data_IF_653789362723
#
_entry.id   IF_653789362723
#
_cell.length_a   1.000
_cell.length_b   1.000
_cell.length_c   1.000
_cell.angle_alpha   90.00
_cell.angle_beta   90.00
_cell.angle_gamma   90.00
#
_symmetry.space_group_name_H-M   'P 1'
#
loop_
_entity.id
_entity.type
_entity.pdbx_description
1 polymer ?
#
# COMPACT_ATOMS: atom_id res chain seq x y z
N UNK A 1 24.20 48.66 27.98
CA UNK A 1 24.73 47.42 27.64
C UNK A 1 24.49 46.42 27.76
N UNK A 2 23.30 45.84 28.43
CA UNK A 2 23.04 44.58 28.51
C UNK A 2 22.26 43.93 27.85
N UNK A 3 21.40 44.09 26.87
CA UNK A 3 21.12 43.88 25.51
C UNK A 3 21.90 42.55 24.40
N UNK A 4 23.11 43.67 24.04
CA UNK A 4 24.13 42.64 23.54
C UNK A 4 24.60 42.16 24.06
N UNK A 5 24.94 41.49 25.30
CA UNK A 5 25.49 40.21 25.92
C UNK A 5 24.04 39.14 25.79
N UNK A 6 22.79 39.26 25.84
CA UNK A 6 21.62 38.53 26.15
C UNK A 6 21.38 38.01 24.53
N UNK A 7 21.56 38.73 23.47
CA UNK A 7 21.44 38.57 22.22
C UNK A 7 22.90 37.29 21.79
N UNK A 8 23.96 37.96 21.90
CA UNK A 8 25.19 36.71 22.03
C UNK A 8 25.07 34.96 22.78
N UNK A 9 24.53 35.40 24.06
CA UNK A 9 24.01 34.28 25.02
C UNK A 9 23.32 33.26 24.20
N UNK A 10 21.96 34.22 23.98
CA UNK A 10 20.85 33.14 23.25
C UNK A 10 21.45 32.80 21.16
N UNK A 11 22.14 33.49 20.61
CA UNK A 11 22.61 32.79 19.30
C UNK A 11 23.80 31.72 20.16
N UNK A 12 24.45 31.81 21.04
CA UNK A 12 25.61 30.58 21.28
C UNK A 12 24.82 29.33 21.98
N UNK A 13 23.86 29.57 22.62
CA UNK A 13 22.82 28.54 23.09
C UNK A 13 21.72 27.87 21.37
N UNK A 14 21.91 28.91 21.37
CA UNK A 14 20.84 28.24 19.31
C UNK A 14 21.92 27.46 18.86
N UNK A 15 23.14 27.53 18.48
CA UNK A 15 24.66 27.03 17.78
C UNK A 15 24.90 25.93 18.78
N UNK A 16 24.67 26.07 20.20
CA UNK A 16 24.88 24.44 20.77
C UNK A 16 23.92 23.60 20.79
N UNK A 17 22.64 23.94 20.44
CA UNK A 17 21.08 22.71 20.30
C UNK A 17 21.25 22.23 18.64
N UNK A 18 21.78 22.92 17.65
CA UNK A 18 22.23 22.98 16.29
C UNK A 18 23.31 22.21 15.64
N UNK A 19 24.21 22.22 16.80
CA UNK A 19 25.44 20.89 16.74
C UNK A 19 24.94 19.44 17.67
N UNK A 20 24.04 19.75 18.70
CA UNK A 20 23.54 18.34 19.52
C UNK A 20 22.52 17.13 18.48
N UNK A 21 22.07 18.07 17.57
CA UNK A 21 21.29 17.06 16.46
C UNK A 21 22.24 16.96 15.17
N UNK A 22 23.56 16.81 15.27
CA UNK A 22 24.18 16.54 14.40
C UNK A 22 25.35 15.38 14.67
N UNK A 23 25.30 15.06 15.93
CA UNK A 23 26.04 13.96 16.24
C UNK A 23 25.52 12.61 16.99
N UNK A 24 24.03 12.34 16.59
CA UNK A 24 23.44 11.35 16.90
C UNK A 24 23.04 9.98 15.20
N UNK A 25 24.15 10.15 14.23
CA UNK A 25 24.34 9.79 13.57
C UNK A 25 25.66 9.54 13.05
N UNK A 26 26.27 8.30 14.27
CA UNK A 26 27.30 7.32 14.25
C UNK A 26 27.48 6.37 15.23
N UNK A 27 26.46 5.76 15.83
CA UNK A 27 27.12 4.46 16.42
C UNK A 27 27.13 3.51 15.09
N UNK A 28 28.61 3.22 14.62
CA UNK A 28 28.76 2.11 14.10
C UNK A 28 28.88 0.75 15.02
N UNK A 29 27.26 -0.30 14.64
CA UNK A 29 27.03 -1.43 14.76
C UNK A 29 27.21 -1.97 13.56
N UNK A 30 28.21 -3.20 13.67
CA UNK A 30 28.78 -4.05 12.51
C UNK A 30 27.48 -5.01 12.72
N UNK A 31 26.65 -5.06 11.84
CA UNK A 31 25.60 -6.29 11.22
C UNK A 31 24.88 -5.77 10.39
N UNK A 32 25.31 -6.71 9.21
CA UNK A 32 24.15 -6.66 7.82
C UNK A 32 23.39 -5.70 7.61
N UNK A 33 23.32 -4.48 7.68
CA UNK A 33 21.60 -4.00 7.51
C UNK A 33 22.45 -2.99 6.22
N UNK A 34 22.82 -4.22 5.00
CA UNK A 34 22.57 -3.89 3.79
C UNK A 34 21.25 -3.23 2.84
N UNK A 35 21.33 -2.08 3.12
CA UNK A 35 20.17 -1.33 2.16
C UNK A 35 18.45 -1.46 3.15
N UNK A 36 18.43 -1.89 3.75
CA UNK A 36 16.75 -1.67 4.11
C UNK A 36 16.28 -0.10 4.54
N UNK A 37 15.99 0.53 3.47
CA UNK A 37 15.92 1.87 4.03
C UNK A 37 14.45 1.67 4.98
N UNK A 38 14.99 2.05 6.19
CA UNK A 38 14.03 2.23 7.47
C UNK A 38 12.55 2.18 7.11
N UNK A 39 11.65 1.74 7.08
CA UNK A 39 10.39 2.04 6.97
C UNK A 39 10.15 2.03 8.46
N UNK A 40 9.51 3.33 8.93
CA UNK A 40 9.26 3.64 10.35
C UNK A 40 8.70 2.54 10.92
N UNK A 41 9.24 2.42 12.17
CA UNK A 41 8.35 1.51 13.00
C UNK A 41 6.75 1.41 13.09
N UNK A 42 6.69 3.02 12.78
CA UNK A 42 5.14 3.31 12.96
C UNK A 42 4.13 2.77 11.44
N UNK A 43 3.60 2.94 12.27
CA UNK A 43 2.42 2.47 11.10
C UNK A 43 2.34 3.70 9.46
N UNK A 44 2.45 3.03 8.37
CA UNK A 44 2.49 3.87 6.88
C UNK A 44 1.20 3.17 6.55
N UNK A 45 0.44 4.68 6.38
CA UNK A 45 -0.52 4.77 5.86
C UNK A 45 -0.56 5.43 3.82
N UNK A 46 -0.50 4.83 3.61
CA UNK A 46 -0.69 5.52 1.94
C UNK A 46 -2.33 5.67 1.68
N UNK A 47 -2.97 6.64 1.16
CA UNK A 47 -4.11 7.06 0.38
C UNK A 47 -3.51 6.13 -1.43
N UNK A 48 -4.48 5.83 -1.75
CA UNK A 48 -4.19 5.09 -2.85
C UNK A 48 -5.58 4.74 -3.74
N UNK A 49 -4.81 4.61 -5.25
CA UNK A 49 -6.12 4.56 -6.04
C UNK A 49 -5.52 3.36 -6.46
N UNK A 50 -7.06 2.18 -6.08
CA UNK A 50 -7.18 0.94 -6.53
C UNK A 50 -8.06 0.72 -7.42
N UNK A 51 -7.09 -0.94 -8.74
CA UNK A 51 -7.76 -0.07 -9.70
C UNK A 51 -8.12 -1.86 -10.63
N UNK A 52 -8.76 -2.69 -10.37
CA UNK A 52 -9.13 -3.77 -10.76
C UNK A 52 -8.84 -3.78 -12.46
N UNK A 53 -8.39 -4.76 -12.59
CA UNK A 53 -8.40 -5.08 -13.98
C UNK A 53 -8.33 -6.48 -14.59
N UNK A 54 -8.83 -6.67 -15.57
CA UNK A 54 -8.99 -7.96 -16.49
C UNK A 54 -8.60 -7.87 -18.00
N UNK A 55 -7.59 -7.98 -18.59
CA UNK A 55 -6.69 -8.33 -19.69
C UNK A 55 -6.40 -6.92 -19.84
N UNK A 56 -6.18 -5.87 -19.17
CA UNK A 56 -5.71 -4.53 -18.81
C UNK A 56 -6.68 -3.55 -19.28
N UNK A 57 -8.36 -3.82 -19.12
CA UNK A 57 -9.55 -3.08 -19.24
C UNK A 57 -9.46 -2.90 -17.34
N UNK A 58 -9.77 -1.68 -17.70
CA UNK A 58 -10.22 -1.01 -15.63
C UNK A 58 -11.61 -1.63 -15.40
N UNK A 59 -11.84 -2.51 -14.69
CA UNK A 59 -12.81 -3.11 -13.92
C UNK A 59 -14.03 -2.06 -13.12
N UNK A 60 -13.14 -1.24 -12.20
CA UNK A 60 -13.44 -0.34 -11.03
C UNK A 60 -12.25 0.28 -10.86
N UNK A 61 -12.52 1.32 -9.74
CA UNK A 61 -11.21 2.33 -9.69
C UNK A 61 -11.95 2.94 -8.07
N UNK A 62 -11.28 3.48 -7.05
CA UNK A 62 -11.49 4.02 -5.80
C UNK A 62 -10.05 4.48 -5.57
N UNK A 63 -10.88 5.45 -4.43
CA UNK A 63 -9.43 5.69 -3.56
C UNK A 63 -9.53 5.21 -2.14
N UNK A 64 -8.96 4.37 -2.09
CA UNK A 64 -8.73 3.78 -0.20
C UNK A 64 -7.86 3.88 0.71
N UNK A 65 -7.41 3.72 1.78
CA UNK A 65 -5.97 3.73 2.73
C UNK A 65 -5.60 2.27 2.79
N UNK A 66 -4.28 2.39 2.62
CA UNK A 66 -3.30 1.00 2.97
C UNK A 66 -2.91 1.41 4.20
N UNK A 67 -2.45 -0.14 4.54
CA UNK A 67 -1.33 -0.05 5.51
C UNK A 67 -0.72 -0.89 5.48
N UNK A 68 0.94 -0.41 5.75
CA UNK A 68 2.28 -1.18 5.57
C UNK A 68 2.69 -0.97 6.92
N UNK A 69 2.68 -2.46 7.68
CA UNK A 69 3.33 -2.22 9.21
C UNK A 69 4.58 -2.87 8.95
N UNK A 70 5.63 -2.77 10.06
CA UNK A 70 6.96 -3.07 10.53
C UNK A 70 6.43 -4.84 10.78
N UNK A 71 7.00 -5.85 10.39
CA UNK A 71 7.28 -6.97 11.32
C UNK A 71 7.97 -7.05 12.17
N UNK A 72 7.79 -8.26 12.81
CA UNK A 72 9.35 -8.57 14.03
C UNK A 72 10.71 -8.75 12.67
N UNK A 73 10.54 -9.44 11.83
CA UNK A 73 11.33 -9.75 10.75
C UNK A 73 11.23 -8.29 10.07
N UNK A 74 13.27 -7.46 10.23
CA UNK A 74 13.15 -6.57 9.24
C UNK A 74 13.38 -6.61 7.87
N UNK A 75 13.05 -7.47 6.91
CA UNK A 75 13.14 -8.15 5.77
C UNK A 75 11.70 -8.19 4.97
N UNK A 76 10.64 -7.87 6.16
CA UNK A 76 9.35 -7.79 5.66
C UNK A 76 8.53 -7.20 6.34
N UNK A 77 7.47 -6.55 5.46
CA UNK A 77 5.91 -5.95 6.20
C UNK A 77 5.01 -6.22 5.74
N UNK A 78 4.30 -6.17 6.56
CA UNK A 78 2.48 -6.56 6.38
C UNK A 78 1.97 -5.71 5.52
N UNK A 79 1.53 -5.72 4.56
CA UNK A 79 0.54 -4.94 4.09
C UNK A 79 -1.35 -5.52 3.83
N UNK A 80 -1.94 -4.84 4.21
CA UNK A 80 -3.58 -4.73 4.55
C UNK A 80 -4.13 -3.59 4.14
N UNK A 81 -5.65 -3.97 4.08
CA UNK A 81 -6.62 -3.16 4.00
C UNK A 81 -7.46 -3.93 3.98
N UNK A 82 -8.85 -3.06 4.25
CA UNK A 82 -10.00 -3.69 4.15
C UNK A 82 -11.36 -3.10 3.91
N UNK A 83 -12.48 -4.00 3.11
CA UNK A 83 -13.67 -3.55 2.83
C UNK A 83 -13.10 -2.50 1.55
N UNK A 84 -12.74 -2.52 0.89
CA UNK A 84 -12.11 -1.29 -0.20
C UNK A 84 -13.54 -1.62 -1.23
N UNK A 85 -13.95 -0.80 -1.84
CA UNK A 85 -15.17 -0.28 -2.55
C UNK A 85 -15.04 0.32 -3.42
N UNK A 86 -14.99 -0.39 -4.98
CA UNK A 86 -14.73 1.05 -5.98
C UNK A 86 -15.86 1.10 -7.32
N UNK A 87 -15.78 2.04 -7.41
CA UNK A 87 -16.86 2.47 -8.57
C UNK A 87 -16.71 1.93 -9.76
N UNK A 88 -17.61 1.41 -10.48
CA UNK A 88 -17.36 0.42 -11.89
C UNK A 88 -17.37 1.38 -12.81
N UNK A 89 -16.66 1.02 -13.76
CA UNK A 89 -16.41 1.83 -15.05
C UNK A 89 -17.37 1.60 -16.38
N UNK A 90 -18.19 2.34 -16.88
CA UNK A 90 -18.98 2.29 -18.01
C UNK A 90 -18.45 1.49 -19.42
N UNK A 91 -19.22 0.88 -19.88
CA UNK A 91 -18.92 0.42 -21.46
C UNK A 91 -18.24 1.64 -22.41
N UNK A 92 -18.37 3.08 -22.07
CA UNK A 92 -17.57 4.14 -22.58
C UNK A 92 -16.63 3.92 -21.93
N UNK A 93 -15.69 3.77 -20.89
CA UNK A 93 -14.66 3.94 -20.43
C UNK A 93 -14.99 4.45 -19.14
N UNK A 94 -15.95 5.62 -18.97
CA UNK A 94 -16.53 6.54 -18.12
C UNK A 94 -16.52 5.66 -16.55
N UNK A 95 -16.13 6.34 -15.40
CA UNK A 95 -16.24 5.76 -14.49
C UNK A 95 -17.63 6.32 -13.54
N UNK A 96 -18.34 5.28 -13.56
CA UNK A 96 -19.96 5.51 -13.12
C UNK A 96 -19.83 6.54 -11.73
N UNK A 97 -20.84 7.50 -11.92
CA UNK A 97 -21.12 7.98 -10.24
C UNK A 97 -22.14 6.80 -9.40
N UNK A 98 -22.34 6.00 -9.69
CA UNK A 98 -23.88 5.35 -9.36
C UNK A 98 -23.57 4.25 -9.02
N UNK A 99 -22.38 3.52 -9.73
CA UNK A 99 -22.54 2.28 -10.01
C UNK A 99 -21.18 1.80 -9.07
N UNK A 100 -21.66 0.74 -8.18
CA UNK A 100 -20.01 0.23 -7.33
C UNK A 100 -19.82 -1.44 -7.89
N UNK A 101 -18.50 -1.82 -7.08
CA UNK A 101 -18.48 -3.20 -7.63
C UNK A 101 -19.48 -4.15 -6.47
N UNK A 102 -19.97 -5.41 -6.49
CA UNK A 102 -21.19 -5.76 -6.27
C UNK A 102 -20.67 -6.01 -4.70
N UNK A 103 -19.11 -6.12 -4.20
CA UNK A 103 -18.26 -6.75 -3.20
C UNK A 103 -17.48 -6.06 -2.48
N UNK A 104 -17.10 -5.86 -1.12
CA UNK A 104 -16.13 -5.71 -1.09
C UNK A 104 -14.89 -6.34 -0.32
N UNK A 105 -13.91 -5.64 -0.70
CA UNK A 105 -12.41 -6.41 -0.97
C UNK A 105 -11.46 -5.80 0.09
N UNK A 106 -10.66 -7.34 0.93
CA UNK A 106 -9.75 -7.06 2.03
C UNK A 106 -8.72 -7.75 1.42
N UNK A 107 -7.36 -7.64 1.71
CA UNK A 107 -6.17 -8.08 1.76
C UNK A 107 -5.27 -7.57 2.52
N UNK A 108 -4.25 -9.03 3.44
CA UNK A 108 -3.59 -9.45 4.54
C UNK A 108 -2.48 -9.65 3.81
N UNK A 109 -1.42 -9.57 3.82
CA UNK A 109 -0.01 -10.58 3.41
C UNK A 109 1.26 -9.74 3.79
N UNK A 110 2.11 -10.37 3.87
CA UNK A 110 3.65 -10.27 3.87
C UNK A 110 4.57 -10.40 2.58
N UNK A 111 4.89 -8.98 2.50
CA UNK A 111 5.89 -8.78 1.87
C UNK A 111 7.17 -8.91 1.91
N UNK A 112 8.01 -9.64 1.50
CA UNK A 112 9.72 -9.44 1.34
C UNK A 112 9.92 -8.23 1.22
N UNK A 113 10.90 -7.43 1.62
CA UNK A 113 11.54 -6.26 0.78
C UNK A 113 13.06 -6.08 0.64
N UNK A 114 13.42 -5.55 -0.39
CA UNK A 114 14.66 -5.73 -0.72
C UNK A 114 14.97 -4.23 -1.26
N UNK A 115 16.00 -3.49 -0.50
CA UNK A 115 16.27 -2.47 -0.75
C UNK A 115 17.40 -2.00 -2.17
N UNK A 116 17.03 -1.16 -3.40
CA UNK A 116 18.03 -1.47 -4.35
C UNK A 116 18.69 0.06 -4.70
N UNK A 117 19.98 -0.12 -5.47
CA UNK A 117 20.92 0.59 -5.49
C UNK A 117 20.51 2.15 -5.53
N UNK A 118 19.33 2.26 -5.85
CA UNK A 118 18.51 3.85 -6.75
C UNK A 118 17.58 4.23 -5.82
N UNK A 119 17.68 3.70 -4.53
CA UNK A 119 17.51 4.17 -3.27
C UNK A 119 15.69 3.93 -3.23
N UNK A 120 15.48 2.99 -4.26
CA UNK A 120 14.23 2.57 -4.12
C UNK A 120 13.92 1.69 -3.11
N UNK A 121 12.74 0.98 -2.82
CA UNK A 121 12.32 -0.51 -2.35
C UNK A 121 11.56 -1.16 -2.84
N UNK A 122 11.58 -2.55 -2.96
CA UNK A 122 11.04 -3.56 -3.84
C UNK A 122 10.29 -4.14 -2.95
N UNK A 123 9.26 -4.87 -3.19
CA UNK A 123 8.49 -5.74 -2.46
C UNK A 123 7.48 -7.00 -3.26
N UNK A 124 7.70 -8.13 -2.47
CA UNK A 124 7.34 -8.89 -3.66
C UNK A 124 6.73 -10.33 -2.05
N UNK A 125 5.54 -10.64 -2.69
CA UNK A 125 4.77 -11.71 -1.33
C UNK A 125 4.97 -13.11 -2.44
N UNK A 126 5.12 -14.39 -1.78
CA UNK A 126 4.45 -15.62 -1.94
C UNK A 126 3.02 -15.71 -2.40
N UNK A 127 2.56 -15.37 -0.90
CA UNK A 127 1.44 -15.70 -0.71
C UNK A 127 0.86 -14.53 0.33
N UNK A 128 -0.56 -14.49 0.23
CA UNK A 128 -1.78 -13.71 1.52
C UNK A 128 -2.66 -14.29 1.22
N UNK A 129 -3.66 -13.62 2.23
CA UNK A 129 -5.11 -13.46 1.61
C UNK A 129 -5.46 -12.30 1.08
N UNK A 130 -6.55 -12.60 0.55
CA UNK A 130 -7.67 -12.12 -0.51
C UNK A 130 -8.67 -12.51 -0.38
N UNK A 131 -9.44 -11.39 0.49
CA UNK A 131 -11.06 -11.72 0.63
C UNK A 131 -11.91 -10.82 -0.11
N UNK A 132 -12.69 -11.28 -0.65
CA UNK A 132 -14.12 -10.24 -1.31
C UNK A 132 -14.90 -11.56 -0.82
N UNK A 133 -16.21 -9.96 -0.15
CA UNK A 133 -17.38 -10.53 0.21
C UNK A 133 -18.51 -9.57 -0.43
N UNK A 134 -19.50 -9.66 -0.94
CA UNK A 134 -21.20 -9.40 -0.76
C UNK A 134 -20.91 -7.89 0.24
N UNK A 135 -20.67 -6.81 -0.67
CA UNK A 135 -20.62 -5.00 -0.09
C UNK A 135 -22.27 -4.93 1.25
N UNK A 136 -23.50 -6.47 0.64
CA UNK A 136 -24.82 -6.07 1.52
C UNK A 136 -25.08 -7.11 2.64
N UNK A 137 -23.68 -7.88 2.21
CA UNK A 137 -24.02 -9.59 3.25
C UNK A 137 -24.93 -10.60 2.14
N UNK A 138 -26.31 -10.05 0.50
CA UNK A 138 -26.59 -10.76 0.05
C UNK A 138 -25.80 -11.16 -1.07
N UNK A 139 -26.63 -12.23 -1.86
CA UNK A 139 -25.82 -12.82 -3.16
C UNK A 139 -25.61 -12.11 -3.84
N UNK A 140 -24.37 -11.82 -4.60
CA UNK A 140 -24.54 -11.43 -6.04
C UNK A 140 -25.41 -11.82 -6.73
N UNK A 141 -25.90 -10.27 -7.30
CA UNK A 141 -26.43 -10.51 -8.50
C UNK A 141 -25.68 -10.75 -9.87
N UNK A 142 -25.62 -11.45 -10.10
CA UNK A 142 -24.50 -12.13 -11.33
C UNK A 142 -24.95 -11.78 -13.05
N UNK A 143 -26.29 -11.72 -13.53
CA UNK A 143 -26.59 -10.94 -14.38
C UNK A 143 -26.39 -9.69 -14.65
N UNK A 144 -25.68 -9.05 -13.60
CA UNK A 144 -25.27 -7.28 -13.99
C UNK A 144 -23.60 -7.66 -14.28
N UNK A 145 -23.37 -8.37 -14.15
CA UNK A 145 -21.96 -8.47 -14.01
C UNK A 145 -21.73 -9.06 -16.15
N UNK A 146 -19.86 -8.34 -16.49
CA UNK A 146 -19.88 -8.92 -17.75
C UNK A 146 -19.74 -10.74 -17.77
N UNK A 147 -20.34 -11.31 -18.61
CA UNK A 147 -20.39 -12.74 -19.07
C UNK A 147 -19.11 -12.99 -18.74
N UNK A 148 -18.29 -14.08 -18.24
CA UNK A 148 -17.48 -15.21 -18.38
C UNK A 148 -16.66 -14.66 -17.14
N UNK A 149 -16.28 -13.44 -16.38
CA UNK A 149 -15.46 -13.07 -15.63
C UNK A 149 -15.56 -13.48 -14.00
N UNK A 150 -16.68 -14.43 -13.68
CA UNK A 150 -16.95 -14.87 -12.18
C UNK A 150 -17.67 -16.14 -12.56
N UNK A 151 -17.26 -16.91 -11.57
CA UNK A 151 -17.58 -18.16 -11.33
C UNK A 151 -18.99 -18.13 -10.79
N UNK A 152 -20.60 -18.75 -11.24
CA UNK A 152 -21.37 -18.72 -11.16
C UNK A 152 -22.57 -18.69 -9.90
N UNK A 153 -21.77 -18.73 -8.67
CA UNK A 153 -22.54 -18.63 -7.45
C UNK A 153 -20.96 -17.84 -6.72
N UNK A 154 -20.98 -16.53 -6.92
CA UNK A 154 -20.14 -15.54 -5.70
C UNK A 154 -21.05 -14.76 -4.89
N UNK A 155 -21.20 -15.80 -3.89
CA UNK A 155 -21.57 -15.50 -2.23
C UNK A 155 -19.86 -15.24 -1.81
N UNK A 156 -19.05 -14.12 -2.57
CA UNK A 156 -17.92 -14.12 -1.81
C UNK A 156 -17.22 -15.59 -2.03
N UNK A 157 -15.90 -15.18 -1.88
CA UNK A 157 -14.45 -15.92 -2.02
C UNK A 157 -13.33 -15.33 -0.99
N UNK A 158 -12.42 -16.10 -0.72
CA UNK A 158 -11.18 -16.30 0.15
C UNK A 158 -9.91 -17.24 -0.26
N UNK A 159 -9.02 -16.62 -0.72
CA UNK A 159 -8.00 -17.15 -0.96
C UNK A 159 -6.75 -16.88 -0.44
N UNK A 160 -5.62 -17.56 0.44
CA UNK A 160 -4.64 -17.87 1.02
C UNK A 160 -3.58 -17.35 0.10
N UNK A 161 -3.54 -17.98 -1.26
CA UNK A 161 -2.71 -17.56 -2.72
C UNK A 161 -2.50 -16.37 -3.22
N UNK A 162 -2.48 -15.74 -2.90
CA UNK A 162 -2.97 -13.92 -3.37
C UNK A 162 -1.47 -13.42 -3.49
N UNK A 163 -0.89 -13.26 -4.37
CA UNK A 163 0.45 -13.35 -4.55
C UNK A 163 0.67 -11.41 -4.94
N UNK A 164 1.95 -10.40 -4.35
CA UNK A 164 1.81 -9.15 -5.19
C UNK A 164 3.32 -8.70 -4.93
N UNK A 165 3.56 -8.07 -6.32
CA UNK A 165 4.71 -7.26 -6.51
C UNK A 165 4.40 -5.78 -6.54
N UNK A 166 5.84 -5.21 -6.62
CA UNK A 166 5.87 -3.45 -6.80
C UNK A 166 6.67 -2.95 -5.61
N UNK A 167 6.57 -1.77 -5.91
CA UNK A 167 7.63 -0.86 -5.38
C UNK A 167 7.35 0.42 -4.50
N UNK A 168 8.64 1.09 -3.78
CA UNK A 168 8.21 2.44 -3.20
C UNK A 168 9.47 3.11 -3.87
N UNK A 169 8.94 4.70 -3.91
CA UNK A 169 10.47 5.20 -5.05
C UNK A 169 9.84 6.36 -4.47
N UNK A 170 10.42 7.56 -4.02
CA UNK A 170 9.99 8.89 -3.57
C UNK A 170 9.19 9.52 -2.77
N UNK A 171 8.79 8.46 -2.35
CA UNK A 171 7.12 8.23 -1.48
C UNK A 171 5.92 7.59 -2.03
N UNK A 172 6.12 7.41 -3.30
CA UNK A 172 5.15 6.56 -4.24
C UNK A 172 4.97 5.44 -4.22
N UNK A 173 4.26 4.54 -3.30
CA UNK A 173 3.72 3.03 -3.56
C UNK A 173 2.90 2.70 -4.36
N UNK A 174 3.75 1.71 -5.28
CA UNK A 174 2.90 0.88 -6.62
C UNK A 174 3.04 -0.23 -6.36
N UNK A 175 2.03 -1.24 -6.40
CA UNK A 175 1.85 -2.90 -6.15
C UNK A 175 0.82 -2.89 -6.82
N UNK A 176 0.93 -4.29 -7.73
CA UNK A 176 0.34 -5.12 -8.37
C UNK A 176 0.08 -6.20 -7.83
N UNK A 177 -1.39 -6.45 -7.49
CA UNK A 177 -1.83 -7.57 -6.36
C UNK A 177 -2.11 -8.71 -7.07
N UNK A 178 -1.99 -9.80 -7.50
CA UNK A 178 -3.03 -10.78 -7.90
C UNK A 178 -3.60 -12.09 -7.30
N UNK A 179 -5.02 -12.08 -7.30
CA UNK A 179 -5.71 -12.97 -6.51
C UNK A 179 -5.36 -14.48 -6.51
N UNK A 180 -5.07 -15.01 -7.95
CA UNK A 180 -4.54 -16.35 -8.40
C UNK A 180 -5.60 -16.94 -9.00
N UNK A 181 -7.23 -16.80 -8.12
CA UNK A 181 -8.12 -17.54 -8.74
C UNK A 181 -9.03 -17.00 -9.35
N UNK A 182 -8.56 -15.44 -9.78
CA UNK A 182 -9.61 -15.02 -10.65
C UNK A 182 -8.51 -14.20 -11.60
N UNK A 183 -8.82 -14.55 -13.36
CA UNK A 183 -7.78 -13.57 -13.77
C UNK A 183 -7.72 -11.65 -13.82
N UNK A 184 -8.26 -11.53 -12.48
CA UNK A 184 -7.83 -10.06 -12.15
C UNK A 184 -6.45 -9.75 -11.79
N UNK A 185 -5.91 -8.65 -12.01
CA UNK A 185 -5.18 -7.86 -11.46
C UNK A 185 -5.09 -6.72 -10.87
N UNK A 186 -5.45 -6.38 -9.68
CA UNK A 186 -5.69 -5.28 -8.79
C UNK A 186 -4.42 -4.35 -8.64
N UNK A 187 -4.03 -3.30 -9.09
CA UNK A 187 -3.01 -1.70 -8.98
C UNK A 187 -3.31 -1.07 -8.22
N UNK A 188 -2.32 -0.82 -7.39
CA UNK A 188 -2.38 -0.09 -6.39
C UNK A 188 -1.00 1.05 -6.62
N UNK A 189 -1.65 2.29 -6.51
CA UNK A 189 -1.00 3.18 -6.85
C UNK A 189 -1.63 4.33 -6.17
N UNK A 190 -0.32 5.19 -4.87
CA UNK A 190 -0.61 6.33 -4.28
C UNK A 190 0.24 7.02 -5.28
N UNK A 191 -0.02 7.84 -5.80
CA UNK A 191 0.24 9.31 -6.72
C UNK A 191 -0.35 10.17 -5.37
N UNK A 192 1.49 10.62 -5.63
CA UNK A 192 1.32 12.14 -4.58
C UNK A 192 1.40 13.31 -5.68
#
# INVERSE_FOLDING_TARGET
MKIKQFQQMMSMVMMLVLVAFMTTSCSKSDEDTDGLVPISKEVNFYSVTITPTIQNQKMAQGTHTVMLETTNNKKQVRFHFENFNGRMFESNGKLSENQFMPFEVSVDMILNVTSNKDGSVSFKSEKGTFKAKPKDGKPIDMSKLPEGILPPNLNGFETDKAQAEGTLKNGRLYLVLSPMILPVKIIIDSNN
#
